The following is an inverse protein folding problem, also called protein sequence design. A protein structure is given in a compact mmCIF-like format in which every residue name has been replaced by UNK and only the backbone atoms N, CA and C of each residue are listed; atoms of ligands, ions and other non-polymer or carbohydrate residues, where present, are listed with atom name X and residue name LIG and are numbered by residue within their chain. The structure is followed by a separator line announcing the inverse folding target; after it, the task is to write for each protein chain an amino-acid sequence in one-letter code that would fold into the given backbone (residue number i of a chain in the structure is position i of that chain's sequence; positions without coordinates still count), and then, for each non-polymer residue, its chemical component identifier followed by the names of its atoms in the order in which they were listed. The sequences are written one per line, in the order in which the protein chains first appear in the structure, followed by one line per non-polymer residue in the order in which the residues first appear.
data_IF_273898677422
#
_entry.id   IF_273898677422
#
_cell.length_a   1.000
_cell.length_b   1.000
_cell.length_c   1.000
_cell.angle_alpha   90.00
_cell.angle_beta   90.00
_cell.angle_gamma   90.00
#
_symmetry.space_group_name_H-M   'P 1'
#
loop_
_entity.id
_entity.type
_entity.pdbx_description
1 polymer ?
#
# COMPACT_ATOMS: atom_id res chain seq x y z
N UNK A 1 16.84 -7.98 -24.27
CA UNK A 1 18.51 -7.02 -24.56
C UNK A 1 18.16 -6.26 -26.08
N UNK A 2 16.96 -5.63 -25.75
CA UNK A 2 16.50 -4.59 -27.21
C UNK A 2 17.97 -3.37 -26.92
N UNK A 3 18.68 -3.42 -28.01
CA UNK A 3 19.55 -3.00 -29.01
C UNK A 3 19.04 -1.57 -29.54
N UNK A 4 19.67 -0.13 -28.89
CA UNK A 4 19.09 0.84 -29.51
C UNK A 4 18.80 0.60 -30.99
N UNK A 5 18.52 1.69 -32.16
CA UNK A 5 18.80 1.63 -33.16
C UNK A 5 20.01 2.50 -33.65
N UNK A 6 20.63 1.62 -34.50
CA UNK A 6 21.88 2.38 -34.73
C UNK A 6 22.02 4.23 -35.49
N UNK A 7 22.36 4.67 -34.63
CA UNK A 7 22.63 6.01 -34.61
C UNK A 7 22.55 7.25 -33.30
N UNK A 8 22.09 6.86 -32.37
CA UNK A 8 21.90 7.57 -31.16
C UNK A 8 22.82 6.73 -30.59
N UNK A 9 24.20 7.92 -30.02
CA UNK A 9 25.35 7.50 -29.29
C UNK A 9 25.09 8.28 -28.07
N UNK A 10 24.66 7.35 -27.05
CA UNK A 10 24.21 7.69 -25.37
C UNK A 10 25.50 8.31 -24.92
N UNK A 11 26.13 9.64 -26.01
CA UNK A 11 27.40 10.10 -25.01
C UNK A 11 27.00 10.57 -23.54
N UNK A 12 26.47 10.05 -22.73
CA UNK A 12 25.85 11.10 -21.13
C UNK A 12 26.56 10.18 -20.74
N UNK A 13 27.44 10.12 -19.96
CA UNK A 13 28.50 9.27 -18.94
C UNK A 13 27.70 9.44 -17.97
N UNK A 14 27.35 8.20 -17.32
CA UNK A 14 26.86 7.89 -16.03
C UNK A 14 27.48 7.79 -14.76
N UNK A 15 27.71 9.06 -13.60
CA UNK A 15 28.23 8.96 -12.68
C UNK A 15 27.76 8.10 -11.25
N UNK A 16 28.58 7.51 -11.00
CA UNK A 16 28.44 6.80 -9.43
C UNK A 16 26.62 7.26 -8.77
N UNK A 17 27.36 8.83 -8.06
CA UNK A 17 25.66 9.43 -7.63
C UNK A 17 24.49 8.89 -8.78
N UNK A 18 24.71 8.90 -10.12
CA UNK A 18 23.54 8.92 -11.15
C UNK A 18 22.98 7.15 -10.65
N UNK A 19 23.57 6.36 -10.59
CA UNK A 19 23.64 5.00 -10.20
C UNK A 19 23.10 4.64 -8.98
N UNK A 20 23.35 5.22 -8.00
CA UNK A 20 22.78 5.53 -6.38
C UNK A 20 21.41 6.03 -6.82
N UNK A 21 21.01 7.11 -7.31
CA UNK A 21 19.72 7.89 -7.33
C UNK A 21 19.04 6.77 -8.24
N UNK A 22 18.94 6.41 -9.36
CA UNK A 22 18.68 4.98 -10.22
C UNK A 22 18.17 3.78 -9.25
N UNK A 23 19.75 3.58 -8.15
CA UNK A 23 19.23 2.32 -7.66
C UNK A 23 17.98 3.04 -6.26
N UNK A 24 18.10 3.70 -6.08
CA UNK A 24 16.74 4.80 -4.94
C UNK A 24 14.82 4.42 -5.55
N UNK A 25 15.31 4.95 -6.71
CA UNK A 25 14.24 4.67 -7.83
C UNK A 25 13.49 3.81 -7.97
N UNK A 26 14.23 2.68 -8.57
CA UNK A 26 14.09 1.00 -8.45
C UNK A 26 13.57 0.82 -7.10
N UNK A 27 14.12 1.12 -5.96
CA UNK A 27 13.54 0.64 -4.61
C UNK A 27 12.08 1.19 -3.90
N UNK A 28 12.30 2.14 -4.24
CA UNK A 28 11.26 2.79 -3.98
C UNK A 28 9.82 2.71 -4.95
N UNK A 29 10.03 2.50 -6.14
CA UNK A 29 8.82 1.43 -7.06
C UNK A 29 8.66 0.36 -6.25
N UNK A 30 9.09 -0.55 -6.16
CA UNK A 30 9.66 -1.64 -5.30
C UNK A 30 8.75 -1.62 -3.81
N UNK A 31 9.21 -0.72 -3.30
CA UNK A 31 8.06 -0.30 -1.57
C UNK A 31 6.80 0.25 -2.34
N UNK A 32 6.60 0.95 -3.42
CA UNK A 32 5.28 1.25 -3.56
C UNK A 32 4.22 0.53 -3.59
N UNK A 33 5.21 -0.72 -4.97
CA UNK A 33 4.07 -2.05 -5.15
C UNK A 33 3.79 -2.48 -3.80
N UNK A 34 4.28 -2.73 -2.89
CA UNK A 34 4.31 -3.45 -1.47
C UNK A 34 3.30 -2.83 -0.70
N UNK A 35 3.34 -1.07 -0.62
CA UNK A 35 2.22 -0.50 0.37
C UNK A 35 1.17 -0.78 -0.46
N UNK A 36 0.88 -0.79 -2.21
CA UNK A 36 -0.27 -1.10 -2.88
C UNK A 36 -0.92 -1.93 -2.43
N UNK A 37 -0.17 -3.01 -2.36
CA UNK A 37 -0.67 -4.45 -2.34
C UNK A 37 -1.14 -4.31 -0.76
N UNK A 38 -0.48 -3.65 0.04
CA UNK A 38 -0.80 -3.96 1.78
C UNK A 38 -2.05 -3.22 1.63
N UNK A 39 -2.12 -2.06 1.20
CA UNK A 39 -3.28 -1.05 1.37
C UNK A 39 -4.61 -1.76 0.54
N UNK A 40 -4.47 -2.42 -0.56
CA UNK A 40 -5.48 -3.10 -1.10
C UNK A 40 -6.06 -4.13 -0.06
N UNK A 41 -5.30 -4.67 0.72
CA UNK A 41 -5.68 -5.97 1.61
C UNK A 41 -6.24 -5.60 2.48
N UNK A 42 -5.99 -4.32 3.31
CA UNK A 42 -6.38 -4.12 4.83
C UNK A 42 -7.81 -3.23 4.07
N UNK A 43 -8.02 -2.49 2.91
CA UNK A 43 -9.27 -1.83 2.85
C UNK A 43 -10.05 -2.76 1.94
N UNK A 44 -9.99 -4.23 1.74
CA UNK A 44 -10.49 -5.13 1.41
C UNK A 44 -11.30 -5.86 2.79
N UNK A 45 -10.32 -5.87 3.84
CA UNK A 45 -10.58 -6.49 5.18
C UNK A 45 -11.46 -5.31 5.93
N UNK A 46 -11.62 -4.22 5.85
CA UNK A 46 -11.67 -3.04 6.46
C UNK A 46 -13.81 -3.30 5.90
N UNK A 47 -13.77 -3.11 4.36
CA UNK A 47 -15.28 -3.65 3.67
C UNK A 47 -15.65 -5.08 3.78
N UNK A 48 -15.22 -6.01 4.85
CA UNK A 48 -15.44 -7.55 5.17
C UNK A 48 -15.93 -6.70 6.62
N UNK A 49 -15.33 -6.35 7.27
CA UNK A 49 -15.90 -5.96 8.82
C UNK A 49 -16.71 -4.97 8.40
N UNK A 50 -16.80 -3.64 7.48
CA UNK A 50 -18.38 -2.66 7.59
C UNK A 50 -19.54 -3.91 7.49
N UNK A 51 -19.51 -5.32 5.97
CA UNK A 51 -20.49 -5.70 5.91
C UNK A 51 -20.84 -6.52 7.11
N UNK A 52 -19.80 -7.16 7.98
CA UNK A 52 -20.03 -8.16 9.14
C UNK A 52 -21.01 -7.35 10.32
N UNK A 53 -20.86 -5.93 10.80
CA UNK A 53 -20.88 -4.91 11.28
C UNK A 53 -22.67 -4.58 11.10
N UNK A 54 -22.64 -4.07 9.73
CA UNK A 54 -24.17 -3.75 9.30
C UNK A 54 -25.21 -5.01 9.59
N UNK A 55 -24.59 -6.60 8.92
CA UNK A 55 -25.38 -7.37 9.59
C UNK A 55 -25.87 -7.52 10.43
N UNK A 56 -24.80 -7.02 11.96
CA UNK A 56 -24.94 -7.24 13.70
C UNK A 56 -25.88 -6.45 13.75
N UNK A 57 -26.30 -5.04 13.41
CA UNK A 57 -27.41 -4.15 13.77
C UNK A 57 -28.66 -4.57 13.88
N UNK A 58 -28.89 -5.43 13.12
CA UNK A 58 -30.38 -6.40 13.52
C UNK A 58 -30.56 -6.74 14.43
N UNK A 59 -29.20 -7.75 15.24
CA UNK A 59 -29.47 -8.66 16.07
C UNK A 59 -30.27 -8.04 17.12
N UNK A 60 -30.56 -8.42 18.29
CA UNK A 60 -31.17 -8.09 19.53
C UNK A 60 -29.63 -7.84 20.65
N UNK A 61 -29.05 -6.59 21.10
CA UNK A 61 -28.06 -6.30 21.98
C UNK A 61 -27.92 -7.72 23.31
N UNK A 62 -28.83 -8.28 23.75
CA UNK A 62 -28.86 -9.39 24.96
C UNK A 62 -28.56 -10.88 23.74
N UNK A 63 -28.84 -11.37 22.38
CA UNK A 63 -28.75 -12.30 21.83
C UNK A 63 -27.34 -12.70 21.77
N UNK A 64 -27.03 -13.95 21.80
CA UNK A 64 -26.00 -14.50 21.58
C UNK A 64 -25.35 -14.97 20.64
N UNK A 65 -23.75 -14.78 19.86
CA UNK A 65 -23.88 -14.59 18.70
C UNK A 65 -22.35 -15.57 18.79
N UNK A 66 -22.30 -16.68 17.97
CA UNK A 66 -21.22 -17.51 17.73
C UNK A 66 -19.85 -16.99 17.18
N UNK A 67 -19.33 -16.12 17.98
CA UNK A 67 -17.95 -15.57 17.51
C UNK A 67 -16.53 -16.63 17.27
N UNK A 68 -16.36 -16.53 16.02
CA UNK A 68 -14.47 -17.22 16.07
C UNK A 68 -13.48 -17.15 16.30
N UNK A 69 -12.87 -18.18 17.02
CA UNK A 69 -10.71 -17.68 17.44
C UNK A 69 -10.62 -18.78 17.27
N UNK A 70 -9.66 -18.66 15.81
CA UNK A 70 -8.84 -19.74 15.65
C UNK A 70 -9.67 -20.41 14.91
N UNK A 71 -10.10 -22.14 15.62
CA UNK A 71 -10.95 -22.77 14.96
C UNK A 71 -11.82 -23.07 15.83
N UNK A 72 -12.20 -22.47 17.00
CA UNK A 72 -12.77 -22.47 17.75
C UNK A 72 -14.66 -21.44 17.63
N UNK A 73 -15.26 -21.45 18.20
CA UNK A 73 -17.01 -20.71 18.45
C UNK A 73 -16.94 -20.35 19.96
N UNK A 74 -16.62 -19.08 20.36
CA UNK A 74 -17.18 -19.05 21.79
C UNK A 74 -18.86 -17.86 21.30
N UNK A 75 -20.07 -17.96 22.63
CA UNK A 75 -20.98 -17.44 22.63
C UNK A 75 -20.32 -16.20 23.03
N UNK A 76 -20.84 -15.00 21.90
CA UNK A 76 -20.19 -13.81 22.84
C UNK A 76 -22.00 -13.21 22.80
N UNK A 77 -22.53 -11.83 23.81
CA UNK A 77 -23.68 -10.88 23.36
C UNK A 77 -23.28 -10.16 22.48
N UNK A 78 -24.16 -9.75 21.51
CA UNK A 78 -23.92 -9.09 20.34
C UNK A 78 -23.32 -7.45 20.91
N UNK A 79 -23.78 -7.15 21.97
CA UNK A 79 -22.89 -5.89 22.46
C UNK A 79 -21.24 -5.91 22.46
N UNK A 80 -20.87 -7.40 23.00
CA UNK A 80 -19.69 -7.70 23.28
C UNK A 80 -18.95 -7.37 21.47
N UNK A 81 -19.36 -8.39 20.65
CA UNK A 81 -18.69 -8.56 19.53
C UNK A 81 -19.20 -7.05 18.29
N UNK A 82 -19.85 -6.25 18.95
CA UNK A 82 -19.89 -5.21 18.16
C UNK A 82 -18.72 -3.98 18.88
N UNK A 83 -18.61 -3.74 20.41
CA UNK A 83 -17.41 -3.64 20.82
C UNK A 83 -16.18 -3.90 20.23
N UNK A 84 -16.11 -5.48 19.86
CA UNK A 84 -14.57 -5.48 19.19
C UNK A 84 -14.61 -5.44 17.89
N UNK A 85 -15.73 -5.33 16.80
CA UNK A 85 -15.21 -4.89 15.76
C UNK A 85 -15.42 -3.35 15.32
N UNK A 86 -15.52 -2.66 16.17
CA UNK A 86 -15.17 -1.21 16.71
C UNK A 86 -13.51 -0.93 16.62
N UNK A 87 -13.18 -1.52 17.74
CA UNK A 87 -11.81 -1.77 17.81
C UNK A 87 -11.00 -2.23 16.55
N UNK A 88 -11.62 -3.75 16.01
CA UNK A 88 -10.84 -4.05 14.55
C UNK A 88 -11.16 -3.23 13.68
N UNK A 89 -12.22 -2.19 13.46
CA UNK A 89 -11.96 -1.00 12.40
C UNK A 89 -11.21 0.06 12.93
N UNK A 90 -11.18 0.55 14.27
CA UNK A 90 -9.93 1.64 14.33
C UNK A 90 -8.43 1.15 14.23
N UNK A 91 -8.30 -0.35 14.30
CA UNK A 91 -6.94 -0.48 13.79
C UNK A 91 -6.67 -1.16 12.79
N UNK A 92 -7.49 -1.47 11.81
CA UNK A 92 -7.32 -1.13 10.17
C UNK A 92 -7.69 0.13 9.77
N UNK A 93 -7.97 0.82 10.24
CA UNK A 93 -7.95 2.60 9.58
C UNK A 93 -6.61 2.93 10.30
N UNK A 94 -6.30 3.01 11.35
CA UNK A 94 -4.90 3.62 11.92
C UNK A 94 -3.69 2.93 10.61
N UNK A 95 -4.02 1.56 10.81
CA UNK A 95 -2.87 1.15 9.72
C UNK A 95 -3.34 1.83 8.12
N UNK A 96 -4.21 1.69 7.57
CA UNK A 96 -4.38 2.44 6.33
C UNK A 96 -4.07 3.82 6.30
N UNK A 97 -4.01 4.57 7.49
CA UNK A 97 -3.88 5.92 7.46
C UNK A 97 -2.24 5.86 7.45
N UNK A 98 -1.45 5.55 7.88
CA UNK A 98 0.28 5.45 8.26
C UNK A 98 0.72 4.60 6.61
N UNK A 99 -0.31 3.83 5.58
CA UNK A 99 0.45 3.35 5.12
C UNK A 99 -0.06 4.48 3.94
N UNK A 100 -1.04 5.09 3.48
CA UNK A 100 -1.49 6.36 2.80
C UNK A 100 -0.50 7.74 3.05
N UNK A 101 -0.07 7.86 4.19
CA UNK A 101 1.26 8.54 4.58
C UNK A 101 2.45 8.36 3.95
N UNK A 102 2.91 6.83 3.99
CA UNK A 102 4.27 6.21 3.51
C UNK A 102 3.71 6.19 2.23
N UNK A 103 2.78 5.60 1.68
CA UNK A 103 2.92 6.08 0.20
C UNK A 103 2.48 7.63 -0.68
N UNK A 104 2.38 8.75 -0.07
CA UNK A 104 2.60 9.58 -0.19
C UNK A 104 4.25 10.46 -0.24
N UNK A 105 4.88 9.98 0.74
CA UNK A 105 6.51 9.92 1.15
C UNK A 105 6.68 9.54 0.21
N UNK A 106 6.76 8.60 -0.38
CA UNK A 106 7.05 7.48 -1.24
C UNK A 106 7.33 8.36 -2.50
N UNK A 107 5.54 8.50 -2.89
CA UNK A 107 5.76 9.17 -4.20
C UNK A 107 6.20 10.53 -4.56
N UNK A 108 5.96 11.60 -3.03
CA UNK A 108 7.24 12.46 -2.98
C UNK A 108 9.30 12.50 -3.56
N UNK A 109 8.91 11.50 -3.06
CA UNK A 109 10.89 11.07 -3.31
C UNK A 109 10.77 10.19 -5.11
N UNK A 110 10.16 9.93 -5.16
CA UNK A 110 9.88 9.28 -6.83
C UNK A 110 9.57 10.35 -7.55
N UNK A 111 9.10 11.35 -7.30
CA UNK A 111 8.20 12.58 -8.30
C UNK A 111 9.93 13.19 -8.44
N UNK A 112 10.44 13.55 -7.25
CA UNK A 112 11.74 14.24 -7.31
C UNK A 112 12.97 13.60 -8.02
N UNK A 113 13.27 11.91 -7.77
CA UNK A 113 14.19 11.24 -8.30
C UNK A 113 13.68 11.36 -9.99
N UNK A 114 12.74 11.42 -10.54
CA UNK A 114 12.17 11.09 -11.62
C UNK A 114 12.65 12.70 -12.35
N UNK A 115 12.58 13.91 -11.47
CA UNK A 115 12.71 15.48 -12.01
C UNK A 115 14.67 15.89 -12.21
N UNK A 116 14.99 14.84 -11.54
CA UNK A 116 16.59 14.67 -11.15
C UNK A 116 17.13 14.13 -12.43
N UNK A 117 16.65 12.79 -12.17
CA UNK A 117 17.21 11.78 -13.47
C UNK A 117 16.66 12.08 -15.06
N UNK A 118 15.50 12.59 -15.25
CA UNK A 118 15.24 13.22 -16.63
C UNK A 118 15.76 14.30 -16.80
N UNK A 119 16.15 15.90 -16.12
CA UNK A 119 16.78 16.65 -16.20
C UNK A 119 18.46 16.36 -16.65
N UNK A 120 18.86 15.59 -16.27
CA UNK A 120 20.25 14.74 -16.48
C UNK A 120 20.35 13.84 -18.13
N UNK A 121 19.61 13.07 -18.31
CA UNK A 121 19.77 11.71 -19.19
C UNK A 121 18.44 12.22 -19.92
N UNK A 122 17.44 13.02 -19.59
CA UNK A 122 16.69 13.14 -21.08
C UNK A 122 15.88 11.83 -21.24
N UNK A 123 15.94 11.79 -22.88
CA UNK A 123 15.59 10.24 -23.58
C UNK A 123 16.66 9.20 -23.17
N UNK A 124 17.12 9.51 -22.51
CA UNK A 124 18.25 8.52 -22.54
C UNK A 124 18.14 7.71 -21.24
N UNK A 125 17.40 7.61 -20.39
CA UNK A 125 16.41 6.72 -19.33
C UNK A 125 15.36 6.68 -19.58
N UNK A 126 14.84 5.37 -19.41
CA UNK A 126 13.29 5.07 -18.86
C UNK A 126 12.99 5.34 -17.56
N UNK A 127 12.17 5.95 -16.90
CA UNK A 127 11.88 5.62 -15.77
C UNK A 127 10.14 5.47 -15.62
N UNK A 128 9.78 5.18 -16.31
CA UNK A 128 7.65 4.99 -16.77
C UNK A 128 7.70 3.53 -16.34
N UNK A 129 7.25 3.17 -15.08
CA UNK A 129 6.70 1.96 -14.72
C UNK A 129 5.14 1.78 -14.67
#
# INVERSE_FOLDING_TARGET
MDLLPEGKKNNIQVLYEDQQKINEFSKLIMRKDTINQELAHFKQEKGYLDDVSLEIELIDEDEQIQYKIGEAFVFLKQSEVVEQLEKDAEVLDAKIDELEDSESEVDSRISDLKTVLYAKFGDNINLER
#
